data_IF_885501655732
#
_entry.id   IF_885501655732
#
_cell.length_a   1.000
_cell.length_b   1.000
_cell.length_c   1.000
_cell.angle_alpha   90.00
_cell.angle_beta   90.00
_cell.angle_gamma   90.00
#
_symmetry.space_group_name_H-M   'P 1'
#
loop_
_entity.id
_entity.type
_entity.pdbx_description
1 polymer ?
#
# COMPACT_ATOMS: atom_id res chain seq x y z
N UNK A 1 9.79 -22.47 5.66
CA UNK A 1 9.74 -22.73 5.08
C UNK A 1 9.67 -21.65 5.29
N UNK A 2 10.36 -21.46 4.88
CA UNK A 2 9.82 -20.46 4.88
C UNK A 2 9.46 -19.83 4.32
N UNK A 3 10.21 -19.45 4.33
CA UNK A 3 9.74 -18.14 3.77
C UNK A 3 8.12 -18.34 3.64
N UNK A 4 7.95 -19.54 3.56
CA UNK A 4 6.19 -20.12 3.41
C UNK A 4 5.74 -19.30 4.77
N UNK A 5 4.46 -18.80 4.51
CA UNK A 5 3.84 -17.91 5.75
C UNK A 5 4.22 -16.60 5.63
N UNK A 6 5.09 -15.96 5.14
CA UNK A 6 5.63 -14.74 4.87
C UNK A 6 4.26 -14.25 3.47
N UNK A 7 3.60 -13.49 4.15
CA UNK A 7 2.49 -12.59 3.29
C UNK A 7 2.81 -11.43 3.01
N UNK A 8 3.47 -11.38 2.79
CA UNK A 8 3.83 -9.52 3.10
C UNK A 8 2.66 -8.87 2.25
N UNK A 9 1.64 -8.01 2.73
CA UNK A 9 0.32 -7.28 2.37
C UNK A 9 1.07 -5.30 2.51
N UNK A 10 0.96 -5.39 0.80
CA UNK A 10 1.81 -3.50 0.97
C UNK A 10 -0.12 -3.38 0.18
N UNK A 11 -0.75 -2.03 1.30
CA UNK A 11 -1.55 -1.57 1.17
C UNK A 11 -1.26 -0.07 0.18
N UNK A 12 -1.19 0.01 -0.64
CA UNK A 12 -0.91 1.42 -1.54
C UNK A 12 -2.48 2.52 -1.80
N UNK A 13 -2.22 3.55 -2.04
CA UNK A 13 -3.64 4.58 -2.05
C UNK A 13 -3.08 5.06 -3.59
N UNK A 14 -4.06 4.45 -4.20
CA UNK A 14 -3.92 3.85 -5.48
C UNK A 14 -4.53 5.54 -6.48
N UNK A 15 -3.45 6.48 -7.04
CA UNK A 15 -3.77 8.14 -7.63
C UNK A 15 -3.77 8.12 -8.82
N UNK A 16 -4.24 9.21 -9.54
CA UNK A 16 -4.51 9.35 -10.65
C UNK A 16 -3.02 9.62 -11.54
N UNK A 17 -1.83 9.38 -10.71
CA UNK A 17 -0.83 9.44 -11.35
C UNK A 17 -0.03 7.94 -10.86
N UNK A 18 -0.37 6.95 -11.66
CA UNK A 18 -0.03 5.54 -11.11
C UNK A 18 1.10 4.84 -11.03
N UNK A 19 2.23 6.02 -11.51
CA UNK A 19 3.82 5.20 -11.92
C UNK A 19 4.09 5.70 -10.14
N UNK A 20 3.87 6.40 -9.46
CA UNK A 20 4.18 6.19 -8.06
C UNK A 20 4.01 4.76 -7.23
N UNK A 21 2.59 4.31 -7.55
CA UNK A 21 2.35 3.59 -7.31
C UNK A 21 2.93 2.09 -7.62
N UNK A 22 3.62 1.91 -9.25
CA UNK A 22 4.20 1.07 -9.85
C UNK A 22 5.34 0.98 -9.14
N UNK A 23 6.26 1.96 -9.36
CA UNK A 23 7.13 1.95 -8.95
C UNK A 23 7.79 1.40 -7.20
N UNK A 24 6.57 2.23 -6.43
CA UNK A 24 6.55 1.44 -4.73
C UNK A 24 6.18 -0.50 -4.90
N UNK A 25 5.37 -0.70 -5.70
CA UNK A 25 5.40 -1.90 -5.68
C UNK A 25 6.46 -2.84 -6.10
N UNK A 26 7.49 -2.22 -6.95
CA UNK A 26 8.51 -2.68 -7.50
C UNK A 26 9.44 -3.06 -6.53
N UNK A 27 10.09 -1.65 -5.99
CA UNK A 27 10.77 -1.50 -4.99
C UNK A 27 10.52 -2.52 -3.64
N UNK A 28 9.24 -2.73 -3.11
CA UNK A 28 8.80 -3.77 -2.06
C UNK A 28 8.67 -5.08 -2.22
N UNK A 29 8.56 -5.69 -3.00
CA UNK A 29 8.12 -7.05 -3.58
C UNK A 29 7.28 -7.72 -3.01
N UNK A 30 5.55 -7.42 -2.84
CA UNK A 30 5.36 -8.02 -1.55
C UNK A 30 4.67 -8.75 -2.42
N UNK A 31 3.76 -9.87 -1.62
CA UNK A 31 3.37 -11.20 -2.40
C UNK A 31 1.94 -10.60 -2.57
N UNK A 32 1.19 -9.23 -2.35
CA UNK A 32 -0.15 -8.66 -2.24
C UNK A 32 0.01 -7.35 -2.21
N UNK A 33 -0.63 -6.62 -3.40
CA UNK A 33 -0.37 -5.46 -3.05
C UNK A 33 -2.50 -5.00 -3.15
N UNK A 34 -2.53 -4.52 -2.16
CA UNK A 34 -3.78 -3.80 -2.56
C UNK A 34 -4.05 -2.07 -2.65
N UNK A 35 -4.75 -2.07 -3.71
CA UNK A 35 -4.86 -0.72 -4.26
C UNK A 35 -6.21 -0.45 -4.13
N UNK A 36 -6.08 1.07 -3.04
CA UNK A 36 -7.38 1.42 -2.41
C UNK A 36 -7.58 2.39 -3.14
N UNK A 37 -8.64 3.15 -3.67
CA UNK A 37 -8.96 4.22 -3.98
C UNK A 37 -10.58 4.16 -4.51
N UNK A 38 -10.53 5.32 -5.13
CA UNK A 38 -12.08 5.51 -5.79
C UNK A 38 -12.50 4.60 -7.31
N UNK A 39 -13.41 4.47 -7.13
CA UNK A 39 -14.03 2.99 -7.99
C UNK A 39 -13.17 3.76 -9.37
N UNK A 40 -13.49 4.65 -9.94
CA UNK A 40 -13.43 5.49 -11.03
C UNK A 40 -12.24 5.62 -11.58
N UNK A 41 -11.38 5.79 -10.55
CA UNK A 41 -10.04 6.10 -10.64
C UNK A 41 -9.39 4.11 -10.46
N UNK A 42 -9.77 3.04 -9.94
CA UNK A 42 -9.43 2.14 -10.29
C UNK A 42 -9.73 1.48 -11.70
N UNK A 43 -10.95 1.92 -12.32
CA UNK A 43 -11.56 1.56 -13.32
C UNK A 43 -10.39 2.02 -14.92
N UNK A 44 -9.72 3.48 -14.48
CA UNK A 44 -9.14 3.97 -15.50
C UNK A 44 -7.79 3.14 -15.56
N UNK A 45 -7.22 3.03 -14.52
CA UNK A 45 -6.04 3.14 -14.29
C UNK A 45 -5.58 1.63 -14.20
N UNK A 46 -6.07 0.39 -13.63
CA UNK A 46 -5.46 -0.78 -13.13
C UNK A 46 -5.57 -1.38 -13.69
N UNK A 47 -5.62 -1.19 -15.17
CA UNK A 47 -5.54 -2.63 -16.22
C UNK A 47 -4.14 -2.18 -17.01
N UNK A 48 -3.56 -0.73 -16.40
CA UNK A 48 -2.41 0.11 -16.96
C UNK A 48 -1.34 -0.76 -16.18
N UNK A 49 -1.53 -0.59 -14.96
CA UNK A 49 -0.62 -0.91 -13.45
C UNK A 49 -0.78 -2.64 -13.79
N UNK A 50 -1.47 -2.78 -13.92
CA UNK A 50 -1.39 -4.94 -14.17
C UNK A 50 -0.09 -5.19 -15.19
N UNK A 51 -0.30 -4.62 -16.48
CA UNK A 51 0.19 -4.83 -17.48
C UNK A 51 1.88 -4.30 -17.41
N UNK A 52 1.47 -2.80 -16.59
CA UNK A 52 3.27 -2.63 -16.71
C UNK A 52 3.81 -3.69 -15.44
N UNK A 53 3.90 -4.36 -14.83
CA UNK A 53 3.97 -5.00 -14.06
C UNK A 53 4.53 -6.24 -14.11
N UNK A 54 3.56 -6.74 -15.26
CA UNK A 54 3.66 -8.01 -15.55
C UNK A 54 4.52 -7.54 -17.16
N UNK A 55 5.19 -6.09 -17.38
CA UNK A 55 5.92 -5.81 -18.59
C UNK A 55 7.41 -5.71 -18.22
N UNK A 56 7.67 -5.67 -16.79
CA UNK A 56 8.82 -5.91 -16.16
C UNK A 56 8.88 -7.10 -15.11
N UNK A 57 8.45 -7.98 -15.89
CA UNK A 57 9.27 -9.18 -15.24
C UNK A 57 8.43 -9.60 -13.68
N UNK A 58 7.32 -8.29 -12.97
CA UNK A 58 6.92 -8.70 -12.04
C UNK A 58 5.14 -9.81 -12.28
N UNK A 59 5.49 -11.16 -12.28
CA UNK A 59 4.08 -12.06 -12.56
C UNK A 59 3.84 -12.76 -11.44
N UNK A 60 4.03 -12.26 -10.17
CA UNK A 60 3.92 -13.17 -8.71
C UNK A 60 3.12 -12.09 -7.79
N UNK A 61 3.14 -11.16 -7.51
CA UNK A 61 2.65 -10.20 -6.95
C UNK A 61 1.23 -9.96 -7.08
N UNK A 62 0.55 -10.70 -6.52
CA UNK A 62 -0.64 -10.90 -6.56
C UNK A 62 -1.86 -9.40 -6.48
N UNK A 63 -2.64 -8.75 -7.21
CA UNK A 63 -3.25 -7.94 -7.40
C UNK A 63 -4.66 -7.72 -6.54
N UNK A 64 -4.76 -6.69 -5.66
CA UNK A 64 -6.36 -6.32 -5.37
C UNK A 64 -6.96 -5.52 -5.43
N UNK A 65 -7.92 -4.71 -5.66
CA UNK A 65 -8.52 -3.64 -5.32
C UNK A 65 -9.48 -3.34 -4.36
N UNK A 66 -9.52 -2.16 -3.54
CA UNK A 66 -10.58 -2.07 -2.42
C UNK A 66 -11.06 -0.86 -2.72
N UNK A 67 -12.10 -0.48 -3.46
CA UNK A 67 -12.85 0.82 -3.55
C UNK A 67 -13.35 1.10 -2.04
N UNK A 68 -13.10 2.42 -2.17
CA UNK A 68 -13.56 3.64 -1.26
C UNK A 68 -14.11 4.84 -1.28
N UNK A 69 -15.05 5.67 -0.88
CA UNK A 69 -15.65 6.83 -1.36
C UNK A 69 -14.93 7.91 -1.08
N UNK A 70 -14.35 8.75 -1.63
CA UNK A 70 -13.65 9.85 -1.77
C UNK A 70 -14.48 11.09 -0.86
N UNK A 71 -13.21 11.66 0.30
CA UNK A 71 -13.64 12.25 1.16
C UNK A 71 -14.78 11.73 2.16
N UNK A 72 -14.45 10.40 2.69
CA UNK A 72 -15.32 9.80 3.82
C UNK A 72 -14.28 9.09 4.68
N UNK A 73 -13.59 10.33 5.33
CA UNK A 73 -12.95 9.37 6.01
C UNK A 73 -13.40 8.02 7.24
N UNK A 74 -14.62 8.45 7.51
CA UNK A 74 -15.08 6.89 8.05
C UNK A 74 -15.49 5.86 7.17
N UNK A 75 -15.77 5.96 5.85
CA UNK A 75 -15.23 4.65 5.19
C UNK A 75 -13.83 4.54 4.91
N UNK A 76 -13.19 5.54 4.28
CA UNK A 76 -11.66 4.75 4.20
C UNK A 76 -11.04 4.10 5.90
N UNK A 77 -11.60 4.45 6.39
CA UNK A 77 -11.07 3.91 8.17
C UNK A 77 -11.65 2.39 7.83
N UNK A 78 -12.81 2.25 7.92
CA UNK A 78 -13.34 1.24 7.82
C UNK A 78 -12.73 0.10 6.62
N UNK A 79 -12.65 0.47 5.65
CA UNK A 79 -12.04 -0.39 4.85
C UNK A 79 -10.44 -0.60 5.44
N UNK A 80 -9.61 0.19 5.97
CA UNK A 80 -8.53 -0.12 5.86
C UNK A 80 -8.23 -1.31 7.28
N UNK A 81 -9.24 -0.87 7.81
CA UNK A 81 -9.33 -2.00 9.33
C UNK A 81 -9.60 -3.22 8.64
N UNK A 82 -10.54 -3.35 7.61
CA UNK A 82 -11.11 -4.44 7.67
C UNK A 82 -9.40 -5.60 6.61
N UNK A 83 -8.88 -4.68 6.03
CA UNK A 83 -7.67 -5.44 5.61
C UNK A 83 -6.89 -5.49 6.40
N UNK A 84 -6.82 -4.96 7.74
CA UNK A 84 -5.64 -5.03 8.64
C UNK A 84 -5.88 -6.27 9.17
N UNK A 85 -7.36 -6.18 9.64
CA UNK A 85 -7.90 -7.31 10.60
C UNK A 85 -7.72 -9.19 9.53
N UNK A 86 -7.67 -8.70 8.07
CA UNK A 86 -7.51 -9.99 7.39
C UNK A 86 -6.93 -10.31 6.96
N UNK A 87 -5.40 -9.70 7.31
CA UNK A 87 -4.00 -10.07 7.13
C UNK A 87 -3.17 -9.75 7.74
N UNK A 88 -2.03 -10.69 8.10
CA UNK A 88 -1.08 -10.66 9.79
C UNK A 88 0.01 -9.31 9.54
N UNK A 89 0.13 -9.33 8.23
CA UNK A 89 1.09 -8.61 8.05
C UNK A 89 1.12 -7.35 6.71
N UNK A 90 0.62 -6.21 7.52
CA UNK A 90 0.31 -5.41 6.81
C UNK A 90 1.67 -3.97 6.86
N UNK A 91 1.47 -3.60 5.82
CA UNK A 91 2.51 -2.49 5.38
C UNK A 91 1.91 -1.63 4.27
N UNK A 92 1.74 -0.14 5.34
CA UNK A 92 1.57 0.78 4.36
C UNK A 92 2.30 1.80 3.76
N UNK A 93 1.99 1.47 2.51
CA UNK A 93 2.74 2.62 1.60
C UNK A 93 2.28 4.16 1.76
N UNK A 94 3.01 4.85 2.28
CA UNK A 94 2.60 6.45 2.65
C UNK A 94 2.81 7.33 1.09
N UNK A 95 3.53 6.80 -0.07
CA UNK A 95 3.73 7.31 -1.21
C UNK A 95 2.36 7.22 -2.02
N UNK A 96 1.51 8.49 -2.89
CA UNK A 96 0.57 8.88 -3.42
C UNK A 96 -0.67 8.55 -2.88
N UNK A 97 -0.53 8.78 -0.99
CA UNK A 97 -1.87 8.89 -0.72
C UNK A 97 -2.29 10.27 -0.65
N UNK A 98 -3.64 10.97 -0.36
CA UNK A 98 -3.99 12.30 0.02
C UNK A 98 -3.91 12.49 1.19
N UNK A 99 -3.78 14.04 2.08
CA UNK A 99 -4.09 14.16 3.55
C UNK A 99 -5.01 13.28 3.88
N UNK A 100 -6.38 13.13 3.30
CA UNK A 100 -7.24 12.12 3.99
C UNK A 100 -7.04 10.78 4.21
N UNK A 101 -6.08 9.87 3.28
CA UNK A 101 -5.59 8.68 3.19
C UNK A 101 -4.47 8.88 4.55
N UNK A 102 -3.69 9.76 4.29
CA UNK A 102 -3.08 9.72 5.44
C UNK A 102 -3.36 10.00 6.97
N UNK A 103 -4.21 11.04 7.34
CA UNK A 103 -5.44 10.70 8.73
C UNK A 103 -5.76 9.36 8.81
N UNK A 104 -6.82 8.65 7.76
CA UNK A 104 -6.95 7.17 7.85
C UNK A 104 -6.04 6.27 8.34
N UNK A 105 -4.71 6.46 7.94
CA UNK A 105 -3.70 5.76 8.17
C UNK A 105 -3.28 5.49 9.76
N UNK A 106 -2.94 6.84 9.72
CA UNK A 106 -2.61 7.49 11.20
C UNK A 106 -3.71 6.70 12.43
N UNK A 107 -5.54 6.65 11.98
CA UNK A 107 -5.97 6.26 12.98
C UNK A 107 -5.96 4.67 12.79
N UNK A 108 -5.84 4.05 11.78
CA UNK A 108 -5.83 2.56 11.87
C UNK A 108 -4.33 1.72 12.22
N UNK A 109 -3.20 2.84 12.47
CA UNK A 109 -2.18 2.43 12.85
C UNK A 109 -2.03 2.48 14.78
N UNK A 110 -2.78 3.66 14.96
CA UNK A 110 -2.87 3.84 16.28
C UNK A 110 -3.53 2.60 16.78
N UNK A 111 -4.93 2.34 16.61
CA UNK A 111 -6.19 1.30 16.40
C UNK A 111 -5.50 -0.04 17.31
N UNK A 112 -4.44 -0.06 15.76
CA UNK A 112 -3.98 -1.48 15.87
C UNK A 112 -2.55 -1.83 15.64
N UNK A 113 -1.95 -1.08 16.71
CA UNK A 113 -0.71 -1.32 16.77
C UNK A 113 0.05 -2.70 17.21
N UNK A 114 -0.95 -3.00 18.20
CA UNK A 114 -0.81 -4.43 18.47
C UNK A 114 -0.11 -5.43 17.14
N UNK A 115 -0.99 -5.27 15.88
CA UNK A 115 -0.61 -6.40 14.96
C UNK A 115 0.74 -5.73 14.17
N UNK A 116 1.31 -4.99 14.48
CA UNK A 116 2.80 -5.04 13.95
C UNK A 116 2.78 -4.17 12.19
N UNK A 117 1.79 -2.98 12.10
CA UNK A 117 1.67 -2.67 10.71
C UNK A 117 3.04 -1.87 11.02
N UNK A 118 3.58 -1.87 9.71
CA UNK A 118 4.52 -1.12 9.12
C UNK A 118 4.28 0.35 8.52
N UNK A 119 4.97 1.46 8.05
CA UNK A 119 4.84 2.84 7.01
C UNK A 119 6.30 2.78 6.59
N UNK A 120 5.68 2.20 5.10
CA UNK A 120 6.86 2.75 4.74
C UNK A 120 6.90 4.14 3.46
N UNK A 121 7.67 4.86 3.01
CA UNK A 121 7.77 5.78 2.54
C UNK A 121 8.57 5.77 1.16
N UNK A 122 9.02 5.48 -0.01
CA UNK A 122 9.59 5.85 -0.65
C UNK A 122 10.00 7.22 -1.42
N UNK A 123 11.32 7.31 -1.56
CA UNK A 123 11.67 8.86 -1.86
C UNK A 123 12.05 8.78 -3.19
N UNK A 124 11.32 9.23 -4.51
CA UNK A 124 11.63 8.95 -5.81
C UNK A 124 12.93 9.95 -6.14
N UNK A 125 13.46 10.59 -5.75
CA UNK A 125 14.63 11.03 -5.98
C UNK A 125 15.74 10.88 -5.42
N UNK A 126 15.28 10.02 -3.98
CA UNK A 126 16.94 9.01 -3.72
C UNK A 126 17.30 7.47 -3.51
N UNK A 127 15.83 7.19 -4.53
CA UNK A 127 15.45 5.60 -4.53
C UNK A 127 15.67 4.96 -3.19
N UNK A 128 15.52 5.44 -1.77
CA UNK A 128 15.42 5.30 -0.42
C UNK A 128 13.87 4.67 0.01
N UNK A 129 13.71 3.51 0.19
CA UNK A 129 12.27 3.34 1.23
C UNK A 129 12.68 3.29 2.73
N UNK A 130 11.88 4.35 3.19
CA UNK A 130 12.35 5.16 4.63
C UNK A 130 10.67 4.43 5.23
N UNK A 131 11.37 3.37 6.34
CA UNK A 131 10.45 2.72 7.59
C UNK A 131 10.25 3.93 8.52
N UNK A 132 8.59 4.17 8.78
CA UNK A 132 8.44 5.58 8.79
C UNK A 132 7.41 5.48 10.05
N UNK A 133 7.68 3.89 10.76
CA UNK A 133 7.75 3.83 12.10
C UNK A 133 7.94 4.68 13.33
N UNK A 134 7.70 4.37 14.55
CA UNK A 134 7.47 4.93 15.29
C UNK A 134 9.01 5.71 15.81
N UNK A 135 10.12 4.24 15.47
CA UNK A 135 10.95 4.26 15.98
C UNK A 135 12.00 5.02 14.70
N UNK A 136 11.16 5.78 13.63
CA UNK A 136 12.26 6.14 12.50
C UNK A 136 13.03 6.14 11.90
N UNK A 137 13.48 4.78 11.58
CA UNK A 137 14.35 4.18 11.05
C UNK A 137 14.36 4.03 9.57
N UNK A 138 15.75 4.11 8.93
CA UNK A 138 15.59 4.09 7.28
C UNK A 138 16.14 2.90 6.69
N UNK A 139 14.91 2.23 6.11
CA UNK A 139 15.45 1.37 5.36
C UNK A 139 16.34 1.19 4.08
N UNK A 140 17.71 1.29 4.05
CA UNK A 140 18.34 1.07 2.81
C UNK A 140 18.08 -0.10 1.53
N UNK A 141 17.27 0.28 1.05
CA UNK A 141 17.08 -0.97 -0.65
C UNK A 141 18.42 -0.89 -1.16
#
# INVERSE_FOLDING_TARGET
MDGEGRNMVVIEFFSETPIDNMISTLTSHPDKVILVGQSKIIRKNGKAYEKFLVSVGNDTTQIEYCSVIPHDLGNIVTALEKIVMDYPDCHFDLTGGDELAMVAIGIVYERHKDKGIKLHQYNIRTGVVYDCDMDGRVFSS
#
